data_IF_642877505388
#
_entry.id   IF_642877505388
#
_cell.length_a   1.000
_cell.length_b   1.000
_cell.length_c   1.000
_cell.angle_alpha   90.00
_cell.angle_beta   90.00
_cell.angle_gamma   90.00
#
_symmetry.space_group_name_H-M   'P 1'
#
loop_
_entity.id
_entity.type
_entity.pdbx_description
1 polymer ?
#
# COMPACT_ATOMS: atom_id res chain seq x y z
N UNK A 1 -20.16 -9.51 26.62
CA UNK A 1 -21.37 -10.46 25.68
C UNK A 1 -21.48 -8.98 24.77
N UNK A 2 -21.19 -9.48 23.62
CA UNK A 2 -21.29 -9.02 21.86
C UNK A 2 -22.82 -9.17 22.00
N UNK A 3 -22.93 -8.38 20.87
CA UNK A 3 -24.61 -8.28 20.43
C UNK A 3 -25.36 -9.43 19.90
N UNK A 4 -24.00 -10.62 19.36
CA UNK A 4 -24.38 -11.49 18.74
C UNK A 4 -24.67 -13.04 20.30
N UNK A 5 -24.23 -12.35 21.36
CA UNK A 5 -24.15 -13.22 22.59
C UNK A 5 -23.24 -14.18 22.69
N UNK A 6 -21.61 -13.61 21.76
CA UNK A 6 -20.58 -14.25 22.32
C UNK A 6 -20.01 -13.30 24.04
N UNK A 7 -19.83 -14.66 24.72
CA UNK A 7 -18.77 -14.26 25.71
C UNK A 7 -17.36 -13.76 25.25
N UNK A 8 -17.06 -12.73 25.95
CA UNK A 8 -15.51 -12.23 25.97
C UNK A 8 -15.43 -11.83 27.45
N UNK A 9 -13.78 -12.80 28.06
CA UNK A 9 -13.62 -12.77 29.53
C UNK A 9 -12.27 -11.56 29.66
N UNK A 10 -12.38 -10.83 29.82
CA UNK A 10 -11.04 -9.62 29.61
C UNK A 10 -10.89 -9.32 31.22
N UNK A 11 -9.48 -8.77 31.05
CA UNK A 11 -9.10 -8.04 32.74
C UNK A 11 -9.06 -6.69 32.63
N UNK A 12 -10.23 -5.93 33.73
CA UNK A 12 -10.45 -4.48 33.40
C UNK A 12 -8.83 -3.86 33.90
N UNK A 13 -8.09 -4.14 34.32
CA UNK A 13 -6.90 -3.32 34.01
C UNK A 13 -6.35 -2.88 32.23
N UNK A 14 -6.30 -4.46 31.70
CA UNK A 14 -5.86 -4.19 30.61
C UNK A 14 -6.72 -2.92 29.42
N UNK A 15 -8.08 -2.94 29.68
CA UNK A 15 -8.96 -2.45 28.96
C UNK A 15 -8.86 -0.90 29.56
N UNK A 16 -8.66 -0.67 31.12
CA UNK A 16 -8.36 0.47 31.23
C UNK A 16 -7.23 1.63 31.36
N UNK A 17 -5.95 0.38 30.97
CA UNK A 17 -4.81 0.49 30.24
C UNK A 17 -4.81 0.90 29.13
N UNK A 18 -5.26 0.69 28.08
CA UNK A 18 -5.91 0.84 26.51
C UNK A 18 -6.63 1.80 26.37
N UNK A 19 -7.16 2.66 27.58
CA UNK A 19 -8.74 3.51 27.31
C UNK A 19 -8.23 4.55 27.91
N UNK A 20 -8.73 5.61 26.78
CA UNK A 20 -8.86 7.17 27.65
C UNK A 20 -10.10 7.20 27.97
N UNK A 21 -10.90 7.01 27.71
CA UNK A 21 -12.68 6.43 28.63
C UNK A 21 -13.57 5.62 28.90
N UNK A 22 -12.44 4.86 29.71
CA UNK A 22 -13.05 3.47 30.56
C UNK A 22 -13.69 2.63 29.64
N UNK A 23 -13.44 2.28 28.36
CA UNK A 23 -13.64 1.61 27.11
C UNK A 23 -15.38 1.79 27.25
N UNK A 24 -15.58 2.80 26.78
CA UNK A 24 -16.43 3.94 26.49
C UNK A 24 -17.71 3.69 27.84
N UNK A 25 -17.07 4.04 28.88
CA UNK A 25 -17.76 3.94 30.09
C UNK A 25 -18.14 2.96 30.81
N UNK A 26 -18.03 1.87 29.94
CA UNK A 26 -18.19 0.51 30.41
C UNK A 26 -17.74 0.02 31.46
N UNK A 27 -16.89 0.57 32.14
CA UNK A 27 -15.69 0.30 32.94
C UNK A 27 -15.88 0.90 34.52
N UNK A 28 -16.81 1.86 34.74
CA UNK A 28 -16.98 2.98 35.34
C UNK A 28 -17.51 2.28 36.81
N UNK A 29 -17.95 1.33 36.96
CA UNK A 29 -18.77 0.40 37.99
C UNK A 29 -17.59 0.01 38.48
N UNK A 30 -16.50 0.27 39.33
CA UNK A 30 -15.99 -0.56 40.02
C UNK A 30 -16.94 -1.76 41.23
N UNK A 31 -16.86 -2.79 40.74
CA UNK A 31 -18.10 -3.46 41.57
C UNK A 31 -18.13 -2.75 43.17
N UNK A 32 -19.60 -3.08 43.45
CA UNK A 32 -19.97 -2.25 44.92
C UNK A 32 -19.11 -2.96 46.33
N UNK A 33 -18.06 -2.33 46.60
CA UNK A 33 -17.48 -3.19 47.62
C UNK A 33 -18.56 -4.02 48.64
N UNK A 34 -19.07 -4.71 48.54
CA UNK A 34 -20.02 -5.49 49.24
C UNK A 34 -19.20 -5.67 50.57
N UNK A 35 -18.82 -4.92 51.30
CA UNK A 35 -18.36 -5.60 52.38
C UNK A 35 -19.50 -6.42 53.68
N UNK A 36 -20.27 -6.56 52.99
CA UNK A 36 -21.48 -7.74 53.76
C UNK A 36 -21.93 -8.74 52.73
N UNK A 37 -21.19 -9.55 52.06
CA UNK A 37 -21.93 -10.63 50.92
C UNK A 37 -21.48 -11.77 52.05
N UNK A 38 -22.62 -13.02 52.20
CA UNK A 38 -22.78 -13.55 52.28
C UNK A 38 -21.42 -14.95 51.76
N UNK A 39 -20.51 -15.37 52.20
CA UNK A 39 -19.83 -16.59 51.51
C UNK A 39 -20.10 -17.48 50.60
N UNK A 40 -21.04 -17.32 50.34
CA UNK A 40 -21.71 -18.07 49.18
C UNK A 40 -22.03 -17.54 47.95
N UNK A 41 -22.21 -16.14 47.98
CA UNK A 41 -21.72 -15.64 46.91
C UNK A 41 -20.99 -15.95 45.97
N UNK A 42 -20.57 -16.64 45.09
CA UNK A 42 -19.97 -16.72 43.85
C UNK A 42 -19.43 -16.16 43.48
N UNK A 43 -18.50 -15.07 43.12
CA UNK A 43 -17.89 -14.30 42.89
C UNK A 43 -18.65 -13.75 41.48
N UNK A 44 -20.13 -13.40 41.14
CA UNK A 44 -20.32 -13.23 39.80
C UNK A 44 -19.39 -11.86 39.34
N UNK A 45 -18.54 -12.40 38.05
CA UNK A 45 -17.87 -11.72 37.20
C UNK A 45 -18.84 -10.60 36.59
N UNK A 46 -18.56 -9.19 36.96
CA UNK A 46 -19.59 -8.20 36.25
C UNK A 46 -19.66 -8.11 34.45
N UNK A 47 -21.19 -8.75 34.13
CA UNK A 47 -21.09 -8.78 32.98
C UNK A 47 -21.65 -7.55 32.36
N UNK A 48 -21.35 -7.02 31.16
CA UNK A 48 -21.70 -6.05 30.65
C UNK A 48 -21.75 -6.44 29.40
N UNK A 49 -22.60 -5.61 28.86
CA UNK A 49 -23.48 -5.77 26.89
C UNK A 49 -23.18 -4.68 26.54
N UNK A 50 -22.42 -5.02 25.13
CA UNK A 50 -21.78 -4.53 24.32
C UNK A 50 -22.73 -4.39 23.13
N UNK A 51 -22.85 -3.41 22.43
CA UNK A 51 -23.73 -3.28 21.02
C UNK A 51 -22.90 -3.99 19.48
N UNK A 52 -21.92 -4.09 19.33
CA UNK A 52 -20.43 -4.75 18.69
C UNK A 52 -20.43 -6.02 18.44
N UNK A 53 -20.96 -6.09 17.56
CA UNK A 53 -20.87 -7.84 17.16
C UNK A 53 -19.52 -8.60 17.84
N UNK A 54 -19.76 -10.18 17.80
CA UNK A 54 -18.19 -10.45 18.21
C UNK A 54 -17.39 -10.52 17.40
N UNK A 55 -17.73 -10.58 15.56
CA UNK A 55 -15.74 -10.45 14.99
C UNK A 55 -15.20 -9.04 15.58
N UNK A 56 -15.84 -7.60 15.66
CA UNK A 56 -15.94 -6.64 15.75
C UNK A 56 -15.07 -6.47 17.20
N UNK A 57 -15.55 -7.13 18.23
CA UNK A 57 -15.32 -6.91 19.75
C UNK A 57 -14.20 -7.69 19.96
N UNK A 58 -13.74 -8.96 19.08
CA UNK A 58 -12.91 -9.78 19.10
C UNK A 58 -11.53 -8.88 18.91
N UNK A 59 -11.22 -8.34 17.30
CA UNK A 59 -10.28 -7.45 16.87
C UNK A 59 -10.27 -6.21 18.06
N UNK A 60 -11.03 -5.59 18.33
CA UNK A 60 -11.04 -4.39 19.07
C UNK A 60 -10.16 -4.78 20.78
N UNK A 61 -10.25 -5.99 21.50
CA UNK A 61 -9.94 -7.19 22.32
C UNK A 61 -8.64 -7.26 21.88
N UNK A 62 -8.41 -7.84 20.61
CA UNK A 62 -6.88 -8.20 20.39
C UNK A 62 -5.87 -7.28 20.52
N UNK A 63 -5.90 -5.99 19.90
CA UNK A 63 -5.74 -4.46 19.57
C UNK A 63 -5.02 -4.66 21.11
N UNK A 64 -6.52 -4.37 22.05
CA UNK A 64 -6.33 -3.97 23.37
C UNK A 64 -5.12 -5.16 24.14
N UNK A 65 -5.15 -5.61 24.05
CA UNK A 65 -3.90 -6.64 24.42
C UNK A 65 -2.95 -6.80 23.36
N UNK A 66 -2.87 -5.99 22.49
CA UNK A 66 -1.44 -6.52 21.79
C UNK A 66 -1.27 -7.33 21.13
N UNK A 67 -2.42 -8.36 20.96
CA UNK A 67 -2.03 -9.55 20.05
C UNK A 67 -2.34 -9.89 19.04
N UNK A 68 -2.16 -10.67 18.20
CA UNK A 68 -2.32 -10.79 16.97
C UNK A 68 -3.71 -11.40 16.45
N UNK A 69 -4.87 -10.59 16.13
CA UNK A 69 -5.89 -11.55 15.43
C UNK A 69 -6.12 -11.91 14.00
N UNK A 70 -4.86 -12.30 12.95
CA UNK A 70 -4.76 -12.60 11.82
C UNK A 70 -5.53 -13.48 11.51
N UNK A 71 -5.60 -14.83 12.75
CA UNK A 71 -6.22 -15.96 12.62
C UNK A 71 -8.04 -16.13 12.44
N UNK A 72 -8.37 -14.96 12.55
CA UNK A 72 -9.86 -14.87 12.03
C UNK A 72 -10.46 -14.48 11.09
N UNK A 73 -9.38 -14.32 10.20
CA UNK A 73 -9.91 -13.97 8.53
C UNK A 73 -10.88 -12.37 8.26
N UNK A 74 -10.08 -11.46 8.83
CA UNK A 74 -11.20 -10.66 8.97
C UNK A 74 -11.16 -9.88 7.37
N UNK A 75 -11.97 -9.19 6.95
CA UNK A 75 -12.51 -8.34 5.18
C UNK A 75 -11.68 -7.06 5.69
N UNK A 76 -11.52 -6.25 4.80
CA UNK A 76 -10.64 -4.84 4.69
C UNK A 76 -12.33 -3.87 5.50
N UNK A 77 -13.22 -4.47 4.77
CA UNK A 77 -14.80 -4.10 5.46
C UNK A 77 -14.74 -4.20 7.00
N UNK A 78 -14.50 -5.16 7.19
CA UNK A 78 -14.29 -5.11 8.72
C UNK A 78 -13.32 -4.65 9.65
N UNK A 79 -12.49 -4.68 9.04
CA UNK A 79 -10.95 -3.87 9.78
C UNK A 79 -11.43 -2.27 9.77
N UNK A 80 -12.13 -1.48 8.69
CA UNK A 80 -12.65 -0.61 8.50
C UNK A 80 -13.95 -0.25 9.83
N UNK A 81 -14.45 -1.03 9.68
CA UNK A 81 -15.56 -0.56 10.37
C UNK A 81 -15.52 -0.28 11.82
N UNK A 82 -14.00 -1.51 11.99
CA UNK A 82 -13.79 -1.80 13.60
C UNK A 82 -12.73 -0.62 13.87
N UNK A 83 -12.01 -0.07 12.85
CA UNK A 83 -11.38 1.20 13.39
C UNK A 83 -12.52 2.15 13.62
N UNK A 84 -13.33 2.33 12.93
CA UNK A 84 -14.29 3.58 13.29
C UNK A 84 -14.56 3.50 14.92
N UNK A 85 -14.96 2.26 15.47
CA UNK A 85 -15.14 2.64 17.25
C UNK A 85 -14.14 2.38 17.81
N UNK A 86 -12.68 2.65 17.30
CA UNK A 86 -12.31 2.90 18.38
C UNK A 86 -12.39 4.44 18.87
N UNK A 87 -12.82 5.04 18.43
CA UNK A 87 -13.09 6.75 19.66
C UNK A 87 -13.87 6.22 20.25
N UNK A 88 -15.21 5.22 20.13
CA UNK A 88 -16.23 5.19 21.01
C UNK A 88 -15.47 4.27 22.16
N UNK A 89 -14.72 3.43 21.95
CA UNK A 89 -13.89 2.31 23.25
C UNK A 89 -12.69 3.52 23.77
N UNK A 90 -12.49 5.07 23.36
CA UNK A 90 -11.17 5.46 24.06
C UNK A 90 -10.16 4.88 23.20
N UNK A 91 -10.14 4.17 22.49
CA UNK A 91 -8.29 3.48 22.08
C UNK A 91 -8.27 4.46 20.73
N UNK A 92 -6.88 4.60 21.35
CA UNK A 92 -6.03 5.32 20.36
C UNK A 92 -5.98 5.01 18.64
N UNK A 93 -6.39 5.67 17.82
CA UNK A 93 -6.42 5.73 16.34
C UNK A 93 -5.01 5.58 15.57
N UNK A 94 -4.21 6.23 16.17
CA UNK A 94 -2.57 6.40 16.46
C UNK A 94 -1.84 5.33 15.91
N UNK A 95 -0.71 5.84 16.14
CA UNK A 95 0.73 4.87 15.57
C UNK A 95 1.15 3.51 16.50
N UNK A 96 -0.04 3.56 17.40
CA UNK A 96 0.53 2.36 18.68
C UNK A 96 -0.23 1.16 18.23
N UNK A 97 -0.86 0.74 16.72
CA UNK A 97 -1.65 -0.06 16.68
C UNK A 97 -0.72 -0.67 15.19
N UNK A 98 0.03 -0.81 15.46
CA UNK A 98 0.69 -2.12 14.67
C UNK A 98 0.75 -3.29 14.26
N UNK A 99 -0.20 -4.08 14.97
CA UNK A 99 -1.03 -5.37 14.72
C UNK A 99 -1.72 -4.81 13.87
N UNK A 100 -2.67 -3.93 13.89
CA UNK A 100 -3.73 -3.63 13.29
C UNK A 100 -3.25 -3.11 11.78
N UNK A 101 -2.36 -2.21 11.63
CA UNK A 101 -2.00 -1.94 9.98
C UNK A 101 -1.59 -2.99 9.15
N UNK A 102 -0.92 -3.60 10.16
CA UNK A 102 -0.19 -5.15 9.40
C UNK A 102 -1.29 -5.93 9.11
N UNK A 103 -2.35 -5.82 9.54
CA UNK A 103 -2.97 -6.74 9.20
C UNK A 103 -3.92 -6.16 7.76
N UNK A 104 -4.10 -4.66 8.02
CA UNK A 104 -4.61 -4.02 6.73
C UNK A 104 -3.73 -3.76 5.35
N UNK A 105 -2.20 -3.77 5.92
CA UNK A 105 -1.16 -4.24 4.74
C UNK A 105 -1.16 -5.66 3.82
N UNK A 106 -1.82 -6.47 3.97
CA UNK A 106 -2.08 -7.71 3.83
C UNK A 106 -3.23 -7.67 2.85
N UNK A 107 -4.26 -6.57 2.57
CA UNK A 107 -4.44 -6.13 1.63
C UNK A 107 -4.11 -5.24 0.45
N UNK A 108 -3.22 -5.14 0.83
CA UNK A 108 -2.21 -4.04 -0.73
C UNK A 108 -1.96 -5.28 -2.03
N UNK A 109 -1.87 -6.38 -1.93
CA UNK A 109 -1.89 -7.18 -3.13
C UNK A 109 -3.23 -7.33 -3.98
N UNK A 110 -4.02 -7.01 -3.41
CA UNK A 110 -5.54 -7.36 -3.67
C UNK A 110 -6.07 -6.33 -3.85
N UNK A 111 -6.42 -4.79 -3.51
CA UNK A 111 -7.18 -4.19 -3.41
C UNK A 111 -6.36 -2.55 -2.57
N UNK A 112 -5.14 -2.45 -3.30
CA UNK A 112 -3.93 -1.17 -2.94
C UNK A 112 -4.51 0.05 -3.13
N UNK A 113 -5.53 0.18 -3.71
CA UNK A 113 -6.12 1.77 -3.58
C UNK A 113 -7.38 1.76 -2.90
N UNK A 114 -7.87 1.10 -2.60
CA UNK A 114 -8.67 0.92 -1.22
C UNK A 114 -7.80 0.82 0.13
N UNK A 115 -6.88 0.10 0.22
CA UNK A 115 -6.25 0.10 1.40
C UNK A 115 -5.38 1.74 1.65
N UNK A 116 -4.37 2.09 0.71
CA UNK A 116 -4.08 3.37 0.59
C UNK A 116 -4.87 4.78 0.95
N UNK A 117 -5.99 4.68 0.33
CA UNK A 117 -7.36 5.65 0.50
C UNK A 117 -8.05 5.04 2.13
N UNK A 118 -7.80 4.14 2.42
CA UNK A 118 -8.29 3.92 4.31
C UNK A 118 -6.80 4.11 4.80
N UNK A 119 -5.93 4.19 4.70
CA UNK A 119 -5.01 4.46 5.47
C UNK A 119 -4.47 6.06 5.52
N UNK A 120 -4.91 6.54 4.39
CA UNK A 120 -5.14 7.95 4.07
C UNK A 120 -6.14 8.73 4.94
N UNK A 121 -6.75 8.20 4.90
CA UNK A 121 -8.42 8.51 5.99
C UNK A 121 -7.84 8.92 7.14
N UNK A 122 -7.36 7.97 7.61
CA UNK A 122 -6.49 8.10 9.36
C UNK A 122 -4.88 8.62 9.39
N UNK A 123 -4.47 9.67 8.09
CA UNK A 123 -3.07 9.96 8.16
C UNK A 123 -1.88 8.93 8.75
N UNK A 124 -2.22 7.68 8.23
CA UNK A 124 -0.93 6.73 8.31
C UNK A 124 -0.23 6.68 7.46
N UNK A 125 0.84 7.37 7.31
CA UNK A 125 1.58 7.96 6.35
C UNK A 125 2.68 6.79 6.05
N UNK A 126 3.08 5.66 7.07
CA UNK A 126 3.81 5.06 6.75
C UNK A 126 3.11 3.60 5.78
N UNK A 127 1.87 3.51 6.21
CA UNK A 127 1.56 2.33 5.84
C UNK A 127 0.34 3.27 3.94
N UNK A 128 0.62 4.55 3.81
CA UNK A 128 0.31 4.90 2.86
C UNK A 128 1.75 4.79 1.79
N UNK A 129 3.19 5.03 2.55
CA UNK A 129 3.83 4.90 1.32
C UNK A 129 4.37 3.43 1.14
N UNK A 130 4.05 2.55 2.06
CA UNK A 130 3.99 0.82 1.89
C UNK A 130 2.51 0.25 0.64
N UNK A 131 1.71 1.00 0.98
CA UNK A 131 0.71 1.01 -0.11
C UNK A 131 1.00 1.42 -1.29
N UNK A 132 1.34 2.66 -1.60
CA UNK A 132 1.60 3.25 -2.84
C UNK A 132 2.32 2.41 -4.07
N UNK A 133 3.36 1.63 -3.61
CA UNK A 133 4.08 0.92 -4.62
C UNK A 133 2.98 -0.39 -4.94
N UNK A 134 2.13 -0.47 -4.50
CA UNK A 134 1.52 -1.65 -4.78
C UNK A 134 0.47 -1.07 -5.67
N UNK A 135 -0.31 0.09 -6.15
CA UNK A 135 -0.82 0.84 -6.66
C UNK A 135 -0.08 0.86 -8.07
N UNK A 136 0.66 1.05 -8.15
CA UNK A 136 1.47 1.32 -9.51
C UNK A 136 1.07 -0.22 -10.73
N UNK A 137 1.04 -1.33 -9.81
CA UNK A 137 0.52 -2.62 -10.31
C UNK A 137 -0.84 -2.70 -10.99
N UNK A 138 -1.88 -1.85 -10.36
CA UNK A 138 -3.32 -1.78 -10.60
C UNK A 138 -3.75 -0.35 -11.87
N UNK A 139 -2.40 0.63 -11.84
CA UNK A 139 -3.40 1.76 -12.39
C UNK A 139 -3.95 2.55 -11.42
N UNK A 140 -4.28 4.24 -11.67
CA UNK A 140 -5.35 4.75 -11.14
C UNK A 140 -6.48 5.26 -12.47
N UNK A 141 -6.46 4.60 -12.91
CA UNK A 141 -7.54 4.35 -13.57
C UNK A 141 -9.00 3.41 -12.66
N UNK A 142 -8.22 2.39 -11.85
CA UNK A 142 -9.56 1.79 -11.08
C UNK A 142 -9.54 2.32 -9.89
N UNK A 143 -8.95 3.85 -9.70
CA UNK A 143 -9.61 4.43 -8.86
C UNK A 143 -11.43 5.18 -8.46
N UNK A 144 -11.78 4.55 -7.49
CA UNK A 144 -13.14 5.06 -7.64
C UNK A 144 -13.48 5.97 -6.88
N UNK A 145 -14.51 6.70 -6.87
CA UNK A 145 -14.86 7.86 -6.09
C UNK A 145 -14.94 8.16 -4.84
N UNK A 146 -15.58 7.12 -4.32
CA UNK A 146 -15.64 6.76 -2.77
C UNK A 146 -14.17 6.78 -2.13
N UNK A 147 -13.23 6.10 -2.83
CA UNK A 147 -12.13 6.21 -2.35
C UNK A 147 -11.40 7.16 -2.40
N UNK A 148 -11.21 8.24 -3.43
CA UNK A 148 -10.82 9.30 -3.74
C UNK A 148 -11.29 10.31 -2.86
N UNK A 149 -12.80 10.20 -2.45
CA UNK A 149 -13.17 11.01 -1.22
C UNK A 149 -12.71 10.84 0.40
N UNK A 150 -12.38 9.45 0.42
CA UNK A 150 -11.81 9.01 1.83
C UNK A 150 -10.43 9.45 1.89
N UNK A 151 -9.43 8.99 1.24
CA UNK A 151 -8.43 9.63 0.89
C UNK A 151 -7.98 11.15 1.22
N UNK A 152 -8.92 12.14 0.74
CA UNK A 152 -8.77 13.35 0.80
C UNK A 152 -7.51 13.73 -0.22
N UNK A 153 -8.11 15.12 -0.40
CA UNK A 153 -7.24 16.24 -1.58
C UNK A 153 -5.71 15.76 -1.49
N UNK A 154 -4.54 15.74 -0.14
CA UNK A 154 -3.48 15.30 0.00
C UNK A 154 -2.92 14.64 -0.75
N UNK A 155 -3.81 13.35 -0.12
CA UNK A 155 -3.11 11.57 -0.63
C UNK A 155 -3.25 11.85 -2.00
N UNK A 156 -4.97 12.13 -2.25
CA UNK A 156 -5.05 12.02 -4.39
C UNK A 156 -3.90 12.29 -4.79
N UNK A 157 -3.52 13.57 -4.36
CA UNK A 157 -2.15 14.83 -5.29
C UNK A 157 -0.80 13.61 -5.42
N UNK A 158 -0.65 13.30 -4.12
CA UNK A 158 0.86 12.67 -3.35
C UNK A 158 0.42 11.05 -4.44
N UNK A 159 -0.70 10.72 -4.67
CA UNK A 159 -0.96 9.49 -5.46
C UNK A 159 -1.07 9.91 -6.99
N UNK A 160 -1.84 10.76 -7.70
CA UNK A 160 -1.84 11.44 -8.71
C UNK A 160 0.09 11.58 -9.35
N UNK A 161 0.38 12.00 -8.48
CA UNK A 161 2.13 12.87 -8.78
C UNK A 161 3.35 11.73 -8.40
N UNK A 162 2.87 10.56 -7.97
CA UNK A 162 3.55 9.12 -8.41
C UNK A 162 3.31 8.43 -9.48
N UNK A 163 2.37 8.43 -10.07
CA UNK A 163 2.04 7.45 -11.04
C UNK A 163 2.64 7.87 -12.38
N UNK A 164 1.92 10.08 -12.27
CA UNK A 164 2.22 10.32 -13.50
C UNK A 164 3.25 11.40 -13.55
N UNK A 165 4.57 10.92 -12.41
CA UNK A 165 5.87 11.22 -11.95
C UNK A 165 6.76 10.17 -12.71
N UNK A 166 6.28 9.09 -12.83
CA UNK A 166 6.77 8.07 -13.08
C UNK A 166 6.92 7.53 -14.61
N UNK A 167 5.28 7.63 -14.55
CA UNK A 167 5.62 8.12 -16.30
C UNK A 167 6.14 9.01 -17.10
N UNK A 168 6.13 10.04 -16.34
CA UNK A 168 7.29 11.07 -17.35
C UNK A 168 8.74 11.06 -17.29
N UNK A 169 8.92 10.28 -15.96
CA UNK A 169 10.18 10.19 -15.77
C UNK A 169 10.51 9.09 -17.10
N UNK A 170 9.69 7.98 -17.37
CA UNK A 170 10.42 6.64 -17.89
C UNK A 170 10.18 7.46 -19.37
N UNK A 171 9.27 8.07 -19.75
CA UNK A 171 8.93 9.20 -21.05
C UNK A 171 10.53 9.77 -21.23
N UNK A 172 11.33 10.36 -20.47
CA UNK A 172 12.09 11.57 -20.46
C UNK A 172 13.81 10.61 -20.24
N UNK A 173 13.39 9.14 -19.99
CA UNK A 173 14.73 8.50 -19.73
C UNK A 173 14.73 8.06 -21.07
N UNK A 174 13.59 6.98 -21.37
CA UNK A 174 13.83 5.84 -23.32
C UNK A 174 13.92 7.04 -24.13
N UNK A 175 13.41 7.90 -24.11
CA UNK A 175 13.23 9.14 -25.20
C UNK A 175 14.49 9.04 -26.47
N UNK A 176 15.95 9.30 -25.95
CA UNK A 176 17.12 9.36 -26.59
C UNK A 176 17.63 7.88 -26.86
N UNK A 177 17.79 8.13 -28.32
CA UNK A 177 18.46 7.09 -28.87
C UNK A 177 19.91 7.18 -28.37
N UNK A 178 20.46 5.66 -28.88
CA UNK A 178 21.89 5.51 -28.52
C UNK A 178 22.81 6.85 -29.58
N UNK A 179 24.36 6.95 -29.11
CA UNK A 179 25.03 7.90 -30.33
C UNK A 179 25.40 7.48 -31.10
N UNK A 180 25.83 8.41 -32.02
CA UNK A 180 26.31 8.26 -33.36
C UNK A 180 27.80 7.92 -33.46
N UNK A 181 28.09 7.12 -34.27
CA UNK A 181 29.97 7.37 -34.57
C UNK A 181 30.07 7.82 -36.29
N UNK A 182 31.47 8.29 -36.11
CA UNK A 182 31.94 8.67 -37.65
C UNK A 182 31.85 7.35 -38.40
N UNK A 183 31.28 7.95 -39.91
CA UNK A 183 30.59 6.52 -40.48
C UNK A 183 31.95 6.14 -40.88
N UNK A 184 31.49 4.54 -41.64
CA UNK A 184 32.74 3.59 -41.65
C UNK A 184 32.36 2.94 -42.97
N UNK A 185 33.17 2.17 -43.98
CA UNK A 185 32.69 1.14 -44.89
C UNK A 185 32.07 0.61 -44.85
N UNK A 186 30.90 0.19 -43.65
CA UNK A 186 30.56 -0.76 -42.63
C UNK A 186 29.01 -0.55 -42.37
N UNK A 187 29.08 1.56 -42.02
CA UNK A 187 27.62 1.70 -41.32
C UNK A 187 28.11 3.06 -42.29
N UNK A 188 27.00 3.52 -43.09
CA UNK A 188 26.69 4.82 -43.00
C UNK A 188 25.91 5.84 -42.38
N UNK A 189 26.12 6.96 -42.38
CA UNK A 189 24.42 7.72 -41.50
C UNK A 189 23.37 7.56 -41.81
N UNK A 190 23.02 6.92 -42.94
CA UNK A 190 21.92 5.94 -43.62
C UNK A 190 21.28 5.07 -42.31
N UNK A 191 22.38 3.88 -42.27
CA UNK A 191 22.11 2.90 -41.07
C UNK A 191 21.97 3.42 -40.11
N UNK A 192 22.93 4.12 -39.51
CA UNK A 192 22.62 5.19 -37.91
C UNK A 192 21.49 5.43 -38.04
N UNK A 193 20.79 6.07 -38.77
CA UNK A 193 19.28 7.03 -38.97
C UNK A 193 18.61 5.90 -38.46
N UNK A 194 18.69 4.93 -39.56
CA UNK A 194 17.57 3.73 -39.45
C UNK A 194 17.68 3.26 -38.36
N UNK A 195 18.51 2.87 -37.30
CA UNK A 195 18.96 2.12 -35.57
C UNK A 195 17.92 3.41 -35.03
N UNK A 196 17.96 4.75 -35.42
CA UNK A 196 17.42 6.02 -34.40
C UNK A 196 16.11 5.41 -35.04
N UNK A 197 15.72 4.93 -35.80
CA UNK A 197 13.87 5.01 -36.31
C UNK A 197 13.86 3.99 -35.42
N UNK A 198 14.40 2.49 -35.61
CA UNK A 198 14.06 1.32 -35.03
C UNK A 198 13.87 1.71 -33.44
N UNK A 199 14.86 2.44 -32.39
CA UNK A 199 14.65 2.80 -31.23
C UNK A 199 13.72 3.41 -31.01
N UNK A 200 12.99 4.55 -31.93
CA UNK A 200 12.02 5.24 -31.50
C UNK A 200 10.81 4.17 -31.69
N UNK A 201 10.22 3.28 -32.83
CA UNK A 201 9.28 1.99 -32.48
C UNK A 201 9.94 1.58 -31.88
N UNK A 202 10.85 0.98 -30.76
CA UNK A 202 10.65 0.31 -29.42
C UNK A 202 10.19 1.16 -28.00
N UNK A 203 10.59 2.41 -28.23
CA UNK A 203 10.37 3.48 -27.46
C UNK A 203 8.24 3.67 -27.28
N UNK A 204 7.91 3.91 -28.59
CA UNK A 204 6.33 3.83 -28.80
C UNK A 204 5.93 2.56 -28.45
N UNK A 205 6.44 1.35 -28.46
CA UNK A 205 5.42 0.44 -28.44
C UNK A 205 5.93 0.03 -26.67
N UNK A 206 6.40 0.39 -25.49
CA UNK A 206 6.81 0.75 -24.66
C UNK A 206 6.13 1.62 -23.54
N UNK A 207 5.89 3.15 -24.34
CA UNK A 207 5.02 4.15 -23.92
C UNK A 207 3.54 3.29 -24.06
N UNK A 208 3.07 2.60 -24.68
CA UNK A 208 1.52 2.27 -25.28
C UNK A 208 1.29 1.55 -24.62
N UNK A 209 1.68 0.69 -23.73
CA UNK A 209 1.38 -0.37 -22.62
C UNK A 209 0.40 -0.02 -21.60
N UNK A 210 -0.17 -0.54 -20.83
CA UNK A 210 -1.31 -0.26 -20.35
C UNK A 210 -0.97 0.02 -18.97
N UNK A 211 0.14 -0.10 -18.28
CA UNK A 211 1.00 0.29 -17.01
C UNK A 211 2.62 0.94 -17.25
N UNK A 212 2.97 1.61 -18.01
CA UNK A 212 4.19 1.54 -18.28
C UNK A 212 5.00 2.74 -17.41
N UNK A 213 4.62 3.09 -16.72
CA UNK A 213 4.88 3.51 -15.15
C UNK A 213 5.55 2.59 -14.15
N UNK A 214 4.73 1.32 -14.34
CA UNK A 214 4.95 0.11 -13.22
C UNK A 214 6.07 -1.47 -14.37
N UNK A 215 6.66 -0.52 -15.46
CA UNK A 215 7.51 -1.41 -16.05
C UNK A 215 8.29 -1.68 -15.51
N UNK A 216 9.21 -3.51 -15.58
CA UNK A 216 10.11 -4.15 -14.45
C UNK A 216 11.22 -3.57 -15.57
N UNK A 217 12.43 -3.32 -14.92
CA UNK A 217 13.99 -2.85 -15.77
C UNK A 217 14.37 -3.61 -17.05
N UNK A 218 13.65 -5.31 -16.43
CA UNK A 218 14.28 -6.21 -17.05
C UNK A 218 13.55 -6.37 -18.71
N UNK A 219 12.37 -6.00 -18.67
CA UNK A 219 11.59 -5.42 -19.88
C UNK A 219 12.02 -4.19 -20.67
N UNK A 220 12.41 -3.20 -20.22
CA UNK A 220 13.72 -2.33 -21.50
C UNK A 220 14.82 -2.99 -21.45
N UNK A 221 14.90 -4.05 -21.03
CA UNK A 221 16.73 -4.77 -21.25
C UNK A 221 16.46 -5.24 -22.53
N UNK A 222 15.17 -6.17 -22.24
CA UNK A 222 14.87 -7.07 -23.00
C UNK A 222 14.84 -6.55 -24.91
N UNK A 223 14.25 -4.91 -24.56
CA UNK A 223 13.43 -4.75 -25.75
C UNK A 223 14.69 -3.74 -26.81
N UNK A 224 15.54 -3.14 -25.79
CA UNK A 224 16.33 -2.78 -26.45
C UNK A 224 17.73 -3.76 -26.76
N UNK A 225 18.07 -4.77 -25.86
CA UNK A 225 19.16 -5.85 -26.36
C UNK A 225 18.66 -6.17 -27.90
N UNK A 226 17.86 -6.74 -28.21
CA UNK A 226 17.26 -7.15 -29.28
C UNK A 226 17.44 -6.31 -30.65
N UNK A 227 17.20 -5.33 -30.32
CA UNK A 227 17.66 -3.98 -31.13
C UNK A 227 19.07 -4.00 -31.42
N UNK A 228 19.90 -3.93 -29.92
CA UNK A 228 21.33 -4.27 -30.07
C UNK A 228 22.02 -4.86 -30.95
N UNK A 229 21.37 -6.12 -30.82
CA UNK A 229 21.46 -7.66 -32.06
C UNK A 229 21.33 -7.65 -33.14
N UNK A 230 20.60 -6.87 -33.70
CA UNK A 230 20.02 -6.51 -34.94
C UNK A 230 20.91 -5.30 -35.37
N UNK A 231 22.16 -4.61 -34.40
CA UNK A 231 22.27 -3.11 -35.18
C UNK A 231 23.63 -3.71 -36.60
N UNK A 232 23.73 -2.42 -37.62
CA UNK A 232 24.43 -2.76 -38.54
C UNK A 232 25.79 -3.33 -38.19
N UNK A 233 26.53 -2.68 -37.37
CA UNK A 233 28.00 -2.87 -36.97
C UNK A 233 28.12 -2.88 -35.42
N UNK A 234 29.65 -3.50 -35.10
CA UNK A 234 29.77 -3.60 -33.41
C UNK A 234 29.66 -2.08 -33.13
N UNK A 235 30.21 -1.23 -33.74
CA UNK A 235 30.17 0.30 -32.55
C UNK A 235 28.68 0.05 -32.01
N UNK A 236 27.96 0.24 -33.24
CA UNK A 236 26.08 0.68 -33.15
C UNK A 236 26.20 -0.27 -31.97
N UNK A 237 26.15 -1.55 -32.10
CA UNK A 237 25.90 -2.88 -30.70
C UNK A 237 26.60 -2.40 -29.23
N UNK A 238 27.59 -2.09 -29.64
CA UNK A 238 28.14 -1.54 -28.23
C UNK A 238 27.41 0.05 -27.47
N UNK A 239 27.55 0.76 -28.82
CA UNK A 239 26.73 2.11 -27.78
C UNK A 239 25.19 1.90 -27.32
N UNK A 240 24.14 1.06 -28.49
CA UNK A 240 23.33 0.55 -27.84
C UNK A 240 23.24 -0.08 -26.93
N UNK A 241 24.30 -1.03 -26.24
CA UNK A 241 24.03 -2.26 -25.14
C UNK A 241 24.34 -0.55 -23.93
N UNK A 242 25.47 -0.02 -23.98
CA UNK A 242 25.57 0.97 -23.35
C UNK A 242 24.56 1.94 -22.88
N UNK A 243 23.99 2.32 -23.72
CA UNK A 243 22.28 3.45 -23.60
C UNK A 243 21.87 1.81 -23.22
N UNK A 244 21.48 1.09 -23.07
CA UNK A 244 19.94 0.17 -22.75
C UNK A 244 20.72 -0.17 -21.01
N UNK A 245 22.55 -0.19 -20.94
CA UNK A 245 22.45 -0.06 -18.99
C UNK A 245 22.38 0.95 -18.55
N UNK A 246 22.80 1.80 -18.84
CA UNK A 246 22.36 3.81 -18.64
C UNK A 246 20.78 3.75 -18.38
N UNK A 247 20.02 3.41 -19.23
CA UNK A 247 18.34 3.52 -19.00
C UNK A 247 17.83 2.47 -17.92
N UNK A 248 18.85 1.41 -18.23
CA UNK A 248 18.05 0.59 -17.05
C UNK A 248 18.38 1.09 -15.23
N UNK A 249 19.63 1.56 -15.29
CA UNK A 249 20.15 2.54 -13.94
C UNK A 249 19.37 3.54 -13.58
N UNK A 250 19.11 4.35 -14.77
CA UNK A 250 18.11 5.15 -14.32
C UNK A 250 17.00 5.09 -13.93
N UNK A 251 16.70 4.30 -14.27
CA UNK A 251 14.64 3.21 -14.24
C UNK A 251 14.28 2.50 -13.03
N UNK A 252 15.96 2.30 -12.47
CA UNK A 252 15.76 1.61 -11.08
C UNK A 252 16.06 2.49 -9.64
N UNK A 253 16.31 3.94 -10.42
CA UNK A 253 16.36 5.10 -9.61
C UNK A 253 14.90 5.89 -9.18
N UNK A 254 14.08 5.89 -10.49
CA UNK A 254 12.99 6.01 -9.98
C UNK A 254 12.02 5.69 -9.30
N UNK A 255 11.88 6.78 -8.16
CA UNK A 255 10.61 6.56 -6.97
C UNK A 255 9.75 5.93 -7.27
N UNK A 256 9.57 5.35 -6.53
CA UNK A 256 8.22 3.86 -6.32
C UNK A 256 7.34 4.11 -5.66
N UNK A 257 7.16 5.04 -4.68
CA UNK A 257 6.44 5.13 -3.36
C UNK A 257 6.36 6.52 -3.66
N UNK A 258 5.27 7.51 -2.59
CA UNK A 258 4.47 8.63 -2.03
C UNK A 258 5.96 9.32 -1.56
#
# INVERSE_FOLDING_TARGET
MSSDGVFFYCASTVLRACSSNQFGRALTTDPPLVHNAPEQATARLPLIKIEDSSPVLNIILHVAYAISFERYGHSLQMLTHTLNRFPYYGISTTAGNLTFWAAVLRFCPTDPLRVYAFAAAHAQDAVCVTASEHTLKHGIDGLKERDAIMMGPIYLRRLIFLHCGRRAALMRIISDPPRTHAPTVYCSTGDQAELARRWAVEVAKLIVQPSPHNMPPDSLDNAFRDLAQGSPCERCNEYTNSRTADLVKQWREVKRTI
#
